data_IF_408292157715
#
_entry.id   IF_408292157715
#
_cell.length_a   1.000
_cell.length_b   1.000
_cell.length_c   1.000
_cell.angle_alpha   90.00
_cell.angle_beta   90.00
_cell.angle_gamma   90.00
#
_symmetry.space_group_name_H-M   'P 1'
#
loop_
_entity.id
_entity.type
_entity.pdbx_description
1 polymer ?
#
# COMPACT_ATOMS: atom_id res chain seq x y z
N UNK A 1 -2.24 -17.81 9.55
CA UNK A 1 -2.75 -16.39 9.22
C UNK A 1 -1.82 -15.49 8.09
N UNK A 2 -2.30 -15.13 6.90
CA UNK A 2 -1.47 -14.54 6.19
C UNK A 2 -2.06 -12.78 6.41
N UNK A 3 -1.19 -12.54 7.00
CA UNK A 3 -1.42 -10.87 6.75
C UNK A 3 -0.76 -9.98 5.82
N UNK A 4 -0.08 -10.55 5.03
CA UNK A 4 1.27 -10.09 3.83
C UNK A 4 0.63 -9.54 2.81
N UNK A 5 -0.27 -8.85 2.70
CA UNK A 5 -0.93 -8.91 1.48
C UNK A 5 -2.39 -7.30 1.81
N UNK A 6 -2.44 -7.28 2.75
CA UNK A 6 -3.18 -5.69 3.03
C UNK A 6 -2.30 -4.29 2.93
N UNK A 7 -3.09 -3.15 2.35
CA UNK A 7 -1.99 -1.79 2.79
C UNK A 7 -1.63 -1.66 3.67
N UNK A 8 -2.00 -2.26 5.01
CA UNK A 8 -1.83 -1.90 6.57
C UNK A 8 -0.73 -3.01 6.99
N UNK A 9 -0.68 -3.79 6.68
CA UNK A 9 0.26 -4.93 6.83
C UNK A 9 1.33 -4.84 6.17
N UNK A 10 1.50 -4.33 4.91
CA UNK A 10 2.54 -3.40 3.83
C UNK A 10 2.98 -2.25 4.68
N UNK A 11 3.16 -1.33 4.80
CA UNK A 11 3.50 -0.14 5.76
C UNK A 11 4.01 -0.76 7.32
N UNK A 12 3.23 -1.33 7.77
CA UNK A 12 3.77 -1.98 9.17
C UNK A 12 5.07 -3.04 8.93
N UNK A 13 4.86 -3.39 7.53
CA UNK A 13 6.46 -4.34 7.15
C UNK A 13 7.44 -3.22 6.69
N UNK A 14 7.18 -1.77 6.32
CA UNK A 14 8.26 -1.15 5.67
C UNK A 14 8.83 -0.78 6.93
N UNK A 15 7.55 -0.24 8.08
CA UNK A 15 8.40 0.53 9.11
C UNK A 15 9.02 -0.47 9.69
N UNK A 16 8.91 -1.74 9.81
CA UNK A 16 10.16 -2.78 10.28
C UNK A 16 11.29 -3.18 9.78
N UNK A 17 11.36 -2.68 8.43
CA UNK A 17 12.73 -2.35 7.55
C UNK A 17 13.37 -1.74 7.96
N UNK A 18 12.55 -0.31 8.02
CA UNK A 18 13.76 1.26 8.27
C UNK A 18 13.99 1.28 9.70
N UNK A 19 13.25 0.49 10.74
CA UNK A 19 14.56 0.10 11.61
C UNK A 19 15.56 -0.48 11.80
N UNK A 20 15.46 -1.62 10.83
CA UNK A 20 16.72 -2.57 10.73
C UNK A 20 17.44 -1.59 10.04
N UNK A 21 17.03 -0.99 9.22
CA UNK A 21 18.35 0.05 8.21
C UNK A 21 19.05 0.65 9.09
N UNK A 22 18.24 1.33 9.80
CA UNK A 22 18.44 2.49 11.27
C UNK A 22 18.94 2.11 12.10
N UNK A 23 18.86 0.42 12.98
CA UNK A 23 19.91 0.01 13.53
C UNK A 23 21.44 -0.33 12.68
N UNK A 24 22.02 -0.49 11.62
CA UNK A 24 22.51 -0.78 10.96
C UNK A 24 23.18 -1.93 10.19
N UNK A 25 22.75 -2.21 9.19
CA UNK A 25 23.37 -3.55 8.37
C UNK A 25 24.38 -3.05 7.61
N UNK A 26 24.59 -4.40 7.03
CA UNK A 26 25.66 -5.15 6.50
C UNK A 26 25.07 -4.05 4.79
N UNK A 27 25.95 -3.78 3.67
CA UNK A 27 25.91 -3.72 2.65
C UNK A 27 24.89 -4.05 1.65
N UNK A 28 25.17 -5.68 1.91
CA UNK A 28 24.31 -6.34 0.81
C UNK A 28 22.33 -6.53 1.70
N UNK A 29 22.85 -6.43 2.43
CA UNK A 29 21.52 -6.82 3.72
C UNK A 29 20.51 -5.52 3.39
N UNK A 30 21.08 -4.42 3.64
CA UNK A 30 20.67 -2.85 3.36
C UNK A 30 20.20 -3.21 2.11
N UNK A 31 21.03 -3.17 1.18
CA UNK A 31 20.29 -3.66 -0.42
C UNK A 31 18.59 -4.44 -0.36
N UNK A 32 18.79 -5.19 0.21
CA UNK A 32 18.00 -6.42 0.26
C UNK A 32 16.48 -5.67 0.46
N UNK A 33 16.97 -5.20 1.78
CA UNK A 33 16.02 -5.02 2.44
C UNK A 33 15.12 -3.95 1.99
N UNK A 34 16.24 -2.77 1.04
CA UNK A 34 15.74 -1.68 0.86
C UNK A 34 14.88 -2.06 -0.62
N UNK A 35 15.12 -2.91 -1.04
CA UNK A 35 14.48 -3.88 -2.28
C UNK A 35 13.35 -4.24 -1.95
N UNK A 36 13.15 -4.81 -1.03
CA UNK A 36 11.85 -5.43 -0.52
C UNK A 36 10.67 -4.16 -0.01
N UNK A 37 11.16 -3.55 0.65
CA UNK A 37 10.45 -1.67 1.18
C UNK A 37 10.25 -1.48 0.16
N UNK A 38 10.99 -1.24 -1.30
CA UNK A 38 10.19 -0.52 -2.80
C UNK A 38 9.17 -1.46 -3.26
N UNK A 39 9.31 -3.02 -3.30
CA UNK A 39 8.13 -3.48 -3.94
C UNK A 39 6.90 -3.41 -2.65
N UNK A 40 6.94 -3.68 -1.73
CA UNK A 40 5.75 -3.10 -0.67
C UNK A 40 5.30 -1.87 -0.86
N UNK A 41 5.96 -0.91 -0.87
CA UNK A 41 5.51 0.17 -1.58
C UNK A 41 4.67 0.22 -2.90
N UNK A 42 5.26 -0.35 -3.76
CA UNK A 42 4.57 -0.39 -5.18
C UNK A 42 3.15 -1.17 -4.92
N UNK A 43 3.64 -2.26 -4.20
CA UNK A 43 2.39 -2.77 -4.14
C UNK A 43 0.92 -2.53 -2.86
N UNK A 44 0.95 -1.82 -2.16
CA UNK A 44 1.01 -0.88 -1.48
C UNK A 44 0.03 0.58 -2.27
N UNK A 45 0.97 1.33 -3.48
CA UNK A 45 0.22 2.10 -4.17
C UNK A 45 -0.94 1.47 -5.05
N UNK A 46 -0.68 0.15 -5.76
CA UNK A 46 -1.53 -0.19 -6.53
C UNK A 46 -3.13 -0.66 -5.32
N UNK A 47 -2.92 -0.98 -4.06
CA UNK A 47 -4.11 -1.16 -3.46
C UNK A 47 -4.72 -0.15 -3.17
N UNK A 48 -4.08 0.91 -2.67
CA UNK A 48 -4.66 2.69 -3.25
C UNK A 48 -5.64 3.41 -4.16
N UNK A 49 -4.22 2.84 -5.35
CA UNK A 49 -5.40 3.19 -6.56
C UNK A 49 -6.50 1.93 -6.94
N UNK A 50 -6.60 1.18 -6.86
CA UNK A 50 -7.92 0.39 -7.16
C UNK A 50 -8.77 0.78 -6.23
N UNK A 51 -8.82 0.78 -4.74
CA UNK A 51 -9.58 1.62 -3.53
C UNK A 51 -10.31 3.29 -4.45
N UNK A 52 -9.28 4.41 -4.54
CA UNK A 52 -9.94 5.55 -5.10
C UNK A 52 -10.36 5.09 -6.54
N UNK A 53 -10.09 4.24 -7.19
CA UNK A 53 -11.02 3.75 -8.47
C UNK A 53 -12.34 2.91 -8.03
N UNK A 54 -12.20 2.77 -6.68
CA UNK A 54 -13.82 2.14 -6.01
C UNK A 54 -14.66 3.37 -5.72
N UNK A 55 -13.80 4.53 -5.11
CA UNK A 55 -14.50 5.50 -4.96
C UNK A 55 -15.13 6.45 -6.00
N UNK A 56 -14.56 5.93 -6.91
CA UNK A 56 -16.15 6.36 -8.49
C UNK A 56 -16.83 7.30 -7.46
N UNK A 57 -17.33 8.27 -7.61
CA UNK A 57 -18.65 8.94 -6.79
C UNK A 57 -19.70 8.12 -6.96
N UNK A 58 -19.88 7.66 -5.56
CA UNK A 58 -21.14 6.81 -5.08
C UNK A 58 -22.26 8.45 -5.02
N UNK A 59 -23.09 8.19 -5.71
CA UNK A 59 -23.79 9.54 -5.30
C UNK A 59 -25.38 8.64 -5.77
N UNK A 60 -26.13 8.83 -4.45
CA UNK A 60 -28.01 8.61 -5.02
C UNK A 60 -28.24 9.81 -5.20
N UNK A 61 -28.71 9.61 -6.19
CA UNK A 61 -29.98 10.12 -7.74
C UNK A 61 -31.23 9.45 -7.55
N UNK A 62 -32.12 10.30 -7.18
CA UNK A 62 -33.47 9.65 -7.04
C UNK A 62 -33.88 8.34 -6.15
N UNK A 63 -33.29 7.57 -5.33
CA UNK A 63 -32.56 7.11 -4.20
C UNK A 63 -31.76 5.64 -5.10
N UNK A 64 -31.38 5.70 -6.19
CA UNK A 64 -30.54 4.92 -6.83
C UNK A 64 -29.28 5.35 -6.61
N UNK A 65 -28.25 4.55 -6.66
CA UNK A 65 -26.80 5.27 -6.80
C UNK A 65 -26.10 4.78 -7.61
N UNK A 66 -25.57 5.58 -8.42
CA UNK A 66 -25.12 6.44 -9.32
C UNK A 66 -23.44 6.23 -9.50
N UNK A 67 -23.10 5.29 -10.06
CA UNK A 67 -21.46 5.45 -9.75
C UNK A 67 -20.43 6.09 -11.26
N UNK A 68 -20.02 7.56 -11.08
CA UNK A 68 -19.48 8.36 -12.16
C UNK A 68 -17.90 8.31 -12.02
N UNK A 69 -17.14 8.16 -13.02
CA UNK A 69 -15.70 8.69 -12.92
C UNK A 69 -15.36 9.77 -11.96
N UNK A 70 -14.11 9.95 -10.74
CA UNK A 70 -13.93 10.80 -10.28
C UNK A 70 -12.90 11.78 -10.96
N UNK A 71 -13.36 13.00 -11.87
CA UNK A 71 -12.61 14.26 -12.44
C UNK A 71 -11.29 14.82 -11.70
#
# INVERSE_FOLDING_TARGET
MAKTNTFEGNISEIDEIILKLEDGLGLDESMKEYEKAMNLLAKSGTILEKAQGKIKKVMEKNGQKVMEDFE
#
